data_IF_170045635268
#
_entry.id   IF_170045635268
#
_cell.length_a   1.000
_cell.length_b   1.000
_cell.length_c   1.000
_cell.angle_alpha   90.00
_cell.angle_beta   90.00
_cell.angle_gamma   90.00
#
_symmetry.space_group_name_H-M   'P 1'
#
loop_
_entity.id
_entity.type
_entity.pdbx_description
1 polymer ?
#
# COMPACT_ATOMS: atom_id res chain seq x y z
N UNK A 1 -13.65 -24.48 15.59
CA UNK A 1 -13.01 -23.07 14.84
C UNK A 1 -13.28 -23.54 13.02
N UNK A 2 -13.85 -23.18 12.36
CA UNK A 2 -14.24 -23.30 10.61
C UNK A 2 -12.70 -23.89 10.15
N UNK A 3 -12.48 -24.71 9.17
CA UNK A 3 -11.32 -25.35 8.92
C UNK A 3 -11.30 -23.98 7.48
N UNK A 4 -12.38 -23.13 6.94
CA UNK A 4 -12.17 -21.99 6.54
C UNK A 4 -10.89 -20.90 6.76
N UNK A 5 -11.04 -20.45 8.11
CA UNK A 5 -10.65 -19.70 9.08
C UNK A 5 -9.04 -19.96 9.46
N UNK A 6 -9.10 -21.34 9.94
CA UNK A 6 -7.91 -21.86 9.75
C UNK A 6 -6.84 -21.69 8.16
N UNK A 7 -7.40 -21.53 6.82
CA UNK A 7 -6.67 -22.23 5.83
C UNK A 7 -6.37 -20.08 5.53
N UNK A 8 -7.12 -19.29 5.75
CA UNK A 8 -7.11 -17.52 5.52
C UNK A 8 -5.77 -17.25 6.30
N UNK A 9 -5.86 -17.87 7.69
CA UNK A 9 -4.33 -17.53 8.83
C UNK A 9 -3.37 -18.06 8.43
N UNK A 10 -3.41 -19.34 7.62
CA UNK A 10 -2.45 -20.04 7.26
C UNK A 10 -1.46 -19.28 5.71
N UNK A 11 -2.80 -18.87 5.12
CA UNK A 11 -2.04 -17.89 3.82
C UNK A 11 -1.96 -16.56 3.99
N UNK A 12 -2.03 -16.03 5.12
CA UNK A 12 -1.58 -14.84 5.65
C UNK A 12 0.05 -15.20 6.00
N UNK A 13 0.04 -16.08 6.86
CA UNK A 13 1.49 -15.99 7.51
C UNK A 13 3.03 -16.33 6.37
N UNK A 14 2.08 -16.82 5.25
CA UNK A 14 3.29 -17.25 4.08
C UNK A 14 3.73 -16.31 3.35
N UNK A 15 3.65 -15.02 3.37
CA UNK A 15 3.80 -13.40 2.51
C UNK A 15 4.97 -13.18 3.56
N UNK A 16 6.31 -14.00 3.41
CA UNK A 16 7.39 -13.46 3.87
C UNK A 16 7.96 -12.97 2.67
N UNK A 17 7.61 -11.71 1.88
CA UNK A 17 8.13 -11.37 1.23
C UNK A 17 9.53 -10.91 1.66
N UNK A 18 10.36 -11.99 0.87
CA UNK A 18 12.02 -11.77 1.64
C UNK A 18 12.68 -10.61 0.85
N UNK A 19 12.07 -9.41 1.46
CA UNK A 19 12.63 -8.16 0.68
C UNK A 19 14.32 -8.34 0.68
N UNK A 20 14.69 -8.90 1.97
CA UNK A 20 16.25 -9.38 1.65
C UNK A 20 17.00 -10.16 0.73
N UNK A 21 16.09 -10.96 0.16
CA UNK A 21 16.55 -11.91 -1.10
C UNK A 21 16.10 -11.30 -2.69
N UNK A 22 15.07 -10.41 -2.69
CA UNK A 22 14.85 -9.66 -3.31
C UNK A 22 16.31 -8.39 -3.99
N UNK A 23 16.56 -7.92 -2.77
CA UNK A 23 17.52 -6.74 -2.74
C UNK A 23 19.05 -7.36 -3.09
N UNK A 24 19.90 -8.77 -2.78
CA UNK A 24 20.42 -9.56 -2.72
C UNK A 24 20.33 -9.87 -4.19
N UNK A 25 19.48 -9.93 -5.31
CA UNK A 25 19.30 -10.64 -6.24
C UNK A 25 19.54 -9.20 -7.09
N UNK A 26 18.77 -8.22 -6.64
CA UNK A 26 18.82 -6.84 -7.52
C UNK A 26 21.02 -6.43 -7.43
N UNK A 27 21.47 -6.52 -6.61
CA UNK A 27 22.54 -5.80 -5.62
C UNK A 27 23.65 -7.19 -7.02
N UNK A 28 23.46 -8.44 -6.91
CA UNK A 28 24.27 -9.25 -7.48
C UNK A 28 23.35 -8.90 -9.37
N UNK A 29 22.72 -8.20 -9.55
CA UNK A 29 22.26 -8.05 -11.12
C UNK A 29 23.20 -7.21 -11.70
N UNK A 30 23.99 -6.16 -10.31
CA UNK A 30 24.07 -4.86 -10.80
C UNK A 30 25.98 -5.62 -10.82
N UNK A 31 26.69 -6.35 -10.24
CA UNK A 31 28.08 -7.00 -10.24
C UNK A 31 27.83 -7.64 -11.99
N UNK A 32 29.11 -7.00 -12.41
CA UNK A 32 29.58 -7.44 -14.13
C UNK A 32 29.80 -8.34 -14.12
N UNK A 33 28.68 -9.86 -13.75
CA UNK A 33 28.94 -10.94 -14.12
C UNK A 33 28.91 -11.28 -15.75
N UNK A 34 29.64 -12.14 -16.26
CA UNK A 34 29.85 -11.48 -17.65
C UNK A 34 28.82 -12.73 -18.11
N UNK A 35 27.84 -13.67 -17.58
CA UNK A 35 27.33 -15.06 -18.01
C UNK A 35 25.84 -15.04 -17.11
N UNK A 36 25.43 -13.39 -16.71
CA UNK A 36 24.21 -13.42 -16.54
C UNK A 36 23.22 -12.74 -17.05
N UNK A 37 22.58 -12.99 -17.98
CA UNK A 37 21.46 -12.45 -18.73
C UNK A 37 20.36 -11.76 -17.80
N UNK A 38 20.77 -10.43 -17.58
CA UNK A 38 19.22 -9.98 -17.36
C UNK A 38 18.09 -10.52 -17.95
N UNK A 39 17.08 -11.06 -17.48
CA UNK A 39 16.38 -11.24 -18.24
C UNK A 39 15.16 -10.26 -19.32
N UNK A 40 15.57 -10.38 -20.44
CA UNK A 40 15.17 -9.29 -21.67
C UNK A 40 13.99 -9.21 -21.24
N UNK A 41 13.45 -9.91 -20.96
CA UNK A 41 11.74 -9.75 -20.96
C UNK A 41 11.35 -9.70 -19.15
N UNK A 42 11.75 -8.51 -18.17
CA UNK A 42 11.10 -8.66 -17.26
C UNK A 42 9.70 -7.98 -17.27
N UNK A 43 9.00 -8.60 -17.67
CA UNK A 43 7.21 -8.36 -17.70
C UNK A 43 7.01 -7.57 -16.53
N UNK A 44 6.41 -6.53 -17.50
CA UNK A 44 5.97 -5.52 -15.78
C UNK A 44 4.91 -6.02 -15.15
N UNK A 45 4.87 -6.12 -13.80
CA UNK A 45 3.68 -6.76 -12.75
C UNK A 45 2.51 -6.19 -13.54
N UNK A 46 1.91 -6.93 -13.42
CA UNK A 46 0.38 -6.67 -13.67
C UNK A 46 -0.32 -5.32 -12.98
N UNK A 47 -0.92 -4.48 -13.54
CA UNK A 47 -1.88 -3.36 -12.90
C UNK A 47 -2.54 -3.81 -11.62
N UNK A 48 -2.34 -3.95 -10.52
CA UNK A 48 -3.00 -4.17 -9.29
C UNK A 48 -3.59 -2.86 -9.06
N UNK A 49 -4.63 -2.15 -9.76
CA UNK A 49 -5.17 -1.43 -9.48
C UNK A 49 -6.09 -1.00 -8.37
N UNK A 50 -6.72 -2.45 -7.90
CA UNK A 50 -7.63 -2.67 -6.80
C UNK A 50 -7.49 -2.44 -5.33
N UNK A 51 -6.20 -2.98 -5.18
CA UNK A 51 -5.26 -3.35 -4.44
C UNK A 51 -4.75 -2.17 -4.24
N UNK A 52 -4.43 -1.14 -4.95
CA UNK A 52 -3.84 -0.05 -4.81
C UNK A 52 -4.83 0.98 -4.30
N UNK A 53 -6.00 0.98 -4.91
CA UNK A 53 -7.25 1.90 -4.56
C UNK A 53 -7.72 1.47 -3.29
N UNK A 54 -7.88 0.24 -2.94
CA UNK A 54 -8.47 -0.15 -1.30
C UNK A 54 -7.10 0.70 -0.06
N UNK A 55 -6.16 0.35 -0.45
CA UNK A 55 -4.66 1.01 0.47
C UNK A 55 -4.73 2.62 0.19
N UNK A 56 -4.94 2.59 -0.41
CA UNK A 56 -5.15 4.61 -0.95
C UNK A 56 -6.32 5.14 -0.34
N UNK A 57 -7.68 4.41 -0.05
CA UNK A 57 -9.06 4.56 0.01
C UNK A 57 -9.09 4.15 2.00
N UNK A 58 -8.37 2.95 2.19
CA UNK A 58 -8.40 3.27 3.77
C UNK A 58 -7.75 4.38 4.36
N UNK A 59 -6.29 4.62 3.62
CA UNK A 59 -5.70 5.70 4.85
C UNK A 59 -6.32 6.82 4.34
N UNK A 60 -6.76 7.38 3.01
CA UNK A 60 -8.04 8.54 2.88
C UNK A 60 -9.30 8.35 4.17
N UNK A 61 -9.33 7.34 3.93
CA UNK A 61 -10.84 7.56 5.20
C UNK A 61 -10.30 7.74 6.77
N UNK A 62 -8.99 7.75 6.93
CA UNK A 62 -8.58 8.35 8.20
C UNK A 62 -8.12 9.31 8.34
N UNK A 63 -6.81 9.88 7.36
CA UNK A 63 -6.34 11.39 7.05
C UNK A 63 -7.26 12.34 6.57
N UNK A 64 -8.49 11.92 5.79
CA UNK A 64 -9.51 13.37 5.10
C UNK A 64 -10.01 13.92 6.34
N UNK A 65 -11.00 13.25 7.09
CA UNK A 65 -11.29 13.89 8.30
C UNK A 65 -10.37 14.67 9.44
N UNK A 66 -9.49 14.32 9.42
CA UNK A 66 -8.57 14.93 10.37
C UNK A 66 -8.14 15.95 9.46
N UNK A 67 -8.25 15.83 8.19
CA UNK A 67 -7.31 17.30 7.77
C UNK A 67 -8.10 18.27 7.49
N UNK A 68 -9.53 17.65 7.21
CA UNK A 68 -11.05 18.36 7.25
C UNK A 68 -11.04 18.99 8.71
N UNK A 69 -11.23 18.87 9.66
CA UNK A 69 -11.03 19.21 10.70
C UNK A 69 -10.22 20.31 10.95
N UNK A 70 -8.76 20.24 10.89
CA UNK A 70 -7.64 20.79 11.01
C UNK A 70 -7.49 22.25 10.05
N UNK A 71 -7.94 22.01 8.48
CA UNK A 71 -8.12 22.64 7.92
C UNK A 71 -9.86 23.56 7.92
N UNK A 72 -10.61 23.15 7.99
CA UNK A 72 -11.82 22.92 8.39
C UNK A 72 -12.56 23.89 9.71
N UNK A 73 -11.97 24.04 10.69
CA UNK A 73 -11.90 24.41 12.30
C UNK A 73 -12.65 26.18 11.85
N UNK A 74 -12.07 26.93 11.22
CA UNK A 74 -12.44 28.47 11.22
C UNK A 74 -13.95 27.90 10.34
N UNK A 75 -14.20 27.47 9.62
CA UNK A 75 -15.61 27.76 8.79
C UNK A 75 -16.43 26.80 9.90
N UNK A 76 -16.17 25.86 11.22
CA UNK A 76 -17.41 25.26 11.72
C UNK A 76 -18.12 26.20 12.86
N UNK A 77 -17.98 27.46 13.15
CA UNK A 77 -18.45 28.01 13.77
C UNK A 77 -19.40 29.10 13.14
N UNK A 78 -19.21 29.39 11.73
CA UNK A 78 -19.92 29.63 10.95
C UNK A 78 -21.02 28.50 10.26
N UNK A 79 -20.65 27.50 9.86
CA UNK A 79 -21.30 26.56 10.14
C UNK A 79 -22.58 26.54 11.30
N UNK A 80 -22.17 26.17 12.29
CA UNK A 80 -23.05 26.29 13.64
C UNK A 80 -24.16 27.66 14.37
N UNK A 81 -23.42 28.70 13.45
CA UNK A 81 -24.31 29.80 14.06
C UNK A 81 -25.07 30.36 12.73
N UNK A 82 -25.12 29.16 11.71
CA UNK A 82 -26.44 29.87 10.29
C UNK A 82 -25.39 30.99 9.46
N UNK A 83 -24.47 30.78 9.40
CA UNK A 83 -23.55 32.24 9.02
C UNK A 83 -23.83 33.23 9.80
N UNK A 84 -24.33 33.91 11.68
CA UNK A 84 -24.11 34.22 12.17
C UNK A 84 -22.74 34.46 13.19
N UNK A 85 -21.47 34.94 12.54
CA UNK A 85 -20.79 35.29 13.10
C UNK A 85 -19.52 36.24 13.06
#
# INVERSE_FOLDING_TARGET
MSPVTAQVVRTMGRRQFSIIRSLRQVGRSMESHPFERLPVSAKSAPADWGRQFRRVGSQAVIFFPGMALALGWPYLPYLYYDGRV
#
